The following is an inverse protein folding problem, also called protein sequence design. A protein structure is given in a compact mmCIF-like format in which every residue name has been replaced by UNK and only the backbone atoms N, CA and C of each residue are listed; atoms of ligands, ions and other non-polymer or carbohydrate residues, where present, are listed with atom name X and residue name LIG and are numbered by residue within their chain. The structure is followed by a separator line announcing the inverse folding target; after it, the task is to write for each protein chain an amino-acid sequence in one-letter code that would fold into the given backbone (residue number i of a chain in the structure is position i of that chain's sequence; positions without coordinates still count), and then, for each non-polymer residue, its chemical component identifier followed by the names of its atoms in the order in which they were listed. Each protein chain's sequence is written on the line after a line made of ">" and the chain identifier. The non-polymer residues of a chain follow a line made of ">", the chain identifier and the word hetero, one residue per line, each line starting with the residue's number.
data_IF_687130644597
#
_entry.id   IF_687130644597
#
_cell.length_a   1.000
_cell.length_b   1.000
_cell.length_c   1.000
_cell.angle_alpha   90.00
_cell.angle_beta   90.00
_cell.angle_gamma   90.00
#
_symmetry.space_group_name_H-M   'P 1'
#
loop_
_entity.id
_entity.type
_entity.pdbx_description
1 polymer ?
#
# COMPACT_ATOMS: atom_id res chain seq x y z
N UNK A 1 25.33 -22.32 33.68
CA UNK A 1 25.29 -21.29 33.10
C UNK A 1 26.33 -21.42 32.00
N UNK A 2 25.28 -21.20 30.94
CA UNK A 2 26.24 -20.95 30.09
C UNK A 2 26.04 -19.28 29.08
N UNK A 3 26.95 -18.32 29.51
CA UNK A 3 27.27 -17.42 28.99
C UNK A 3 27.11 -17.18 27.82
N UNK A 4 25.88 -16.52 26.80
CA UNK A 4 25.98 -16.10 25.82
C UNK A 4 26.50 -14.82 25.65
N UNK A 5 27.65 -14.42 24.98
CA UNK A 5 28.21 -13.10 24.80
C UNK A 5 27.58 -13.05 23.19
N UNK A 6 26.50 -12.67 22.62
CA UNK A 6 26.12 -11.98 21.53
C UNK A 6 26.72 -10.55 21.19
N UNK A 7 27.76 -10.74 20.53
CA UNK A 7 27.94 -9.44 19.81
C UNK A 7 26.76 -9.19 19.17
N UNK A 8 26.28 -7.89 19.50
CA UNK A 8 25.60 -7.36 18.57
C UNK A 8 26.17 -6.23 16.66
N UNK A 9 25.82 -7.10 16.78
CA UNK A 9 26.61 -6.82 15.18
C UNK A 9 25.23 -5.67 14.54
N UNK A 10 25.83 -4.85 14.58
CA UNK A 10 24.86 -3.31 14.07
C UNK A 10 24.46 -3.13 12.49
N UNK A 11 23.45 -3.95 11.95
CA UNK A 11 23.46 -3.39 10.48
C UNK A 11 22.98 -2.11 10.21
N UNK A 12 24.29 -1.45 9.51
CA UNK A 12 23.83 0.04 9.25
C UNK A 12 23.62 0.16 7.75
N UNK A 13 21.93 0.65 8.07
CA UNK A 13 21.35 0.60 6.50
C UNK A 13 22.12 1.74 5.92
N UNK A 14 22.55 1.44 4.04
CA UNK A 14 22.92 2.39 3.24
C UNK A 14 22.03 3.64 3.29
N UNK A 15 22.01 4.71 3.70
CA UNK A 15 21.47 5.97 3.17
C UNK A 15 22.25 6.57 1.73
N UNK A 16 20.96 6.51 0.78
CA UNK A 16 21.18 7.26 -0.50
C UNK A 16 21.76 8.85 -0.50
N UNK A 17 23.23 8.65 -0.55
CA UNK A 17 23.65 10.30 -0.54
C UNK A 17 23.71 11.08 -2.31
N UNK A 18 22.90 12.02 -2.20
CA UNK A 18 22.99 12.93 -3.37
C UNK A 18 24.35 13.53 -3.67
N UNK A 19 25.02 13.06 -5.23
CA UNK A 19 25.96 13.73 -5.70
C UNK A 19 25.43 14.79 -6.30
N UNK A 20 26.61 15.59 -6.31
CA UNK A 20 26.08 16.93 -7.23
C UNK A 20 26.95 16.74 -8.30
N UNK A 21 25.96 16.65 -9.59
CA UNK A 21 26.81 16.81 -11.09
C UNK A 21 27.43 18.38 -11.37
N UNK A 22 28.49 17.74 -11.92
CA UNK A 22 29.42 18.90 -12.26
C UNK A 22 29.14 19.29 -13.64
N UNK A 23 29.03 20.59 -13.56
CA UNK A 23 28.82 21.29 -15.42
C UNK A 23 29.48 20.57 -16.50
N UNK A 24 29.21 20.60 -18.01
CA UNK A 24 30.20 20.51 -19.04
C UNK A 24 29.09 21.17 -20.34
N UNK A 25 29.65 22.20 -20.79
CA UNK A 25 28.92 22.39 -22.29
C UNK A 25 30.11 22.11 -23.19
N UNK A 26 29.53 22.32 -24.68
CA UNK A 26 28.98 23.29 -24.85
C UNK A 26 28.59 22.73 -26.67
N UNK A 27 27.31 23.75 -27.15
CA UNK A 27 27.93 24.50 -28.33
C UNK A 27 26.36 24.06 -29.13
N UNK A 28 25.75 25.33 -29.45
CA UNK A 28 24.22 25.79 -30.74
C UNK A 28 24.09 25.12 -31.40
N UNK A 29 21.91 25.17 -31.44
CA UNK A 29 21.58 25.37 -32.51
C UNK A 29 20.18 26.03 -31.82
N UNK A 30 20.06 27.31 -32.09
CA UNK A 30 19.00 28.61 -32.33
C UNK A 30 17.50 27.74 -32.81
N UNK A 31 16.39 27.73 -31.82
CA UNK A 31 15.44 27.67 -32.46
C UNK A 31 14.81 28.61 -31.30
N UNK A 32 14.09 29.52 -31.27
CA UNK A 32 13.32 30.55 -30.75
C UNK A 32 12.13 29.78 -29.87
N UNK A 33 12.48 29.92 -28.46
CA UNK A 33 10.82 29.29 -27.66
C UNK A 33 9.40 29.83 -28.10
N UNK A 34 8.79 29.47 -28.80
CA UNK A 34 7.23 30.35 -29.40
C UNK A 34 6.74 29.94 -28.08
N UNK A 35 6.22 30.72 -27.16
CA UNK A 35 5.87 31.24 -26.34
C UNK A 35 4.61 30.26 -26.19
N UNK A 36 4.70 29.32 -25.23
CA UNK A 36 3.99 28.08 -24.75
C UNK A 36 3.50 29.34 -23.66
N UNK A 37 2.15 29.41 -23.64
CA UNK A 37 1.35 30.26 -22.91
C UNK A 37 1.45 29.55 -21.52
N UNK A 38 1.73 30.34 -20.73
CA UNK A 38 1.91 29.55 -19.60
C UNK A 38 1.44 29.13 -18.95
N UNK A 39 0.95 27.43 -19.13
CA UNK A 39 -0.35 26.35 -17.77
C UNK A 39 0.12 27.05 -16.67
N UNK A 40 -1.49 28.66 -16.69
CA UNK A 40 -1.70 28.73 -15.54
C UNK A 40 -1.23 27.56 -14.59
N UNK A 41 -0.12 27.99 -13.74
CA UNK A 41 -0.21 27.33 -12.55
C UNK A 41 -1.01 26.96 -11.53
N UNK A 42 -2.20 25.84 -11.05
CA UNK A 42 -3.55 25.69 -10.46
C UNK A 42 -3.44 26.63 -9.52
N UNK A 43 -3.83 27.92 -9.31
CA UNK A 43 -3.16 28.44 -7.94
C UNK A 43 -4.59 27.67 -7.20
N UNK A 44 -4.02 27.40 -6.00
CA UNK A 44 -4.35 26.35 -5.29
C UNK A 44 -5.79 26.85 -4.36
N UNK A 45 -6.99 26.91 -5.44
CA UNK A 45 -8.62 27.28 -5.20
C UNK A 45 -8.49 26.22 -3.81
N UNK A 46 -9.48 26.51 -2.53
CA UNK A 46 -10.13 25.71 -1.65
C UNK A 46 -10.77 25.50 -2.30
N UNK A 47 -11.13 23.51 -2.37
CA UNK A 47 -11.97 22.58 -2.87
C UNK A 47 -13.63 23.15 -2.04
N UNK A 48 -14.48 23.10 -2.96
CA UNK A 48 -15.89 23.13 -2.37
C UNK A 48 -16.48 21.81 -2.23
N UNK A 49 -16.97 21.71 -0.84
CA UNK A 49 -17.85 20.36 -0.83
C UNK A 49 -18.85 19.79 -1.44
N UNK A 50 -19.87 20.78 -1.94
CA UNK A 50 -21.05 21.04 -2.65
C UNK A 50 -20.12 20.21 -4.38
N UNK A 51 -19.68 20.83 -5.16
CA UNK A 51 -18.85 20.15 -6.27
C UNK A 51 -18.33 18.69 -6.42
N UNK A 52 -17.33 18.31 -5.17
CA UNK A 52 -17.33 16.65 -5.19
C UNK A 52 -18.10 15.55 -5.54
N UNK A 53 -17.85 15.31 -6.32
CA UNK A 53 -18.16 13.75 -7.12
C UNK A 53 -17.30 12.05 -6.84
N UNK A 54 -18.32 11.55 -6.57
CA UNK A 54 -17.59 10.03 -7.29
C UNK A 54 -16.77 9.48 -8.15
N UNK A 55 -17.56 9.74 -9.16
CA UNK A 55 -17.06 9.18 -9.88
C UNK A 55 -17.12 10.86 -11.37
N UNK A 56 -16.12 11.00 -12.57
CA UNK A 56 -16.12 12.07 -12.97
C UNK A 56 -16.14 13.49 -12.45
N UNK A 57 -15.37 13.85 -11.46
CA UNK A 57 -15.39 15.14 -10.67
C UNK A 57 -14.06 16.17 -11.11
N UNK A 58 -14.63 17.28 -10.78
CA UNK A 58 -13.88 17.92 -11.70
C UNK A 58 -12.41 18.99 -10.62
N UNK A 59 -12.82 18.53 -9.59
CA UNK A 59 -12.32 19.44 -7.93
C UNK A 59 -10.88 18.72 -7.59
N UNK A 60 -10.03 19.69 -7.20
CA UNK A 60 -8.78 18.40 -6.73
C UNK A 60 -8.76 17.70 -6.21
N UNK A 61 -8.19 16.47 -5.79
CA UNK A 61 -8.59 15.26 -5.39
C UNK A 61 -7.46 15.25 -4.14
N UNK A 62 -6.41 15.48 -4.74
CA UNK A 62 -5.28 16.01 -3.64
C UNK A 62 -5.57 16.11 -2.03
N UNK A 63 -6.46 17.50 -2.37
CA UNK A 63 -6.94 18.02 -0.87
C UNK A 63 -8.07 16.97 -0.62
N UNK A 64 -8.00 16.49 0.74
CA UNK A 64 -8.80 15.69 1.57
C UNK A 64 -9.69 16.18 1.64
N UNK A 65 -9.90 17.36 2.30
CA UNK A 65 -10.78 18.31 2.99
C UNK A 65 -11.55 19.61 2.22
N UNK A 66 -12.41 20.00 2.25
CA UNK A 66 -13.24 19.00 3.07
C UNK A 66 -14.14 17.90 2.96
N UNK A 67 -14.53 17.22 3.79
CA UNK A 67 -15.39 15.97 3.65
C UNK A 67 -16.59 15.87 2.74
N UNK A 68 -17.30 15.76 1.90
CA UNK A 68 -18.50 15.50 1.45
C UNK A 68 -18.97 13.95 1.65
N UNK A 69 -18.58 12.90 1.31
CA UNK A 69 -18.91 11.39 1.83
C UNK A 69 -18.45 11.31 3.14
N UNK A 70 -18.85 11.46 4.17
CA UNK A 70 -18.85 11.23 5.59
C UNK A 70 -18.84 9.65 6.13
N UNK A 71 -19.80 9.33 5.29
CA UNK A 71 -19.72 7.26 5.16
C UNK A 71 -18.25 7.11 5.07
N UNK A 72 -17.50 7.51 4.13
CA UNK A 72 -16.50 6.80 3.25
C UNK A 72 -15.28 7.27 4.66
N UNK A 73 -15.27 8.01 5.04
CA UNK A 73 -14.45 8.23 6.13
C UNK A 73 -14.86 7.59 7.46
N UNK A 74 -15.92 7.61 7.78
CA UNK A 74 -16.04 6.79 8.59
C UNK A 74 -16.18 5.38 8.46
N UNK A 75 -16.22 4.86 7.54
CA UNK A 75 -15.47 3.27 6.78
C UNK A 75 -14.02 3.41 6.98
N UNK A 76 -13.16 4.22 6.94
CA UNK A 76 -11.88 4.18 7.11
C UNK A 76 -11.57 3.76 8.10
N UNK A 77 -12.21 5.42 9.28
CA UNK A 77 -11.82 4.79 10.14
C UNK A 77 -12.04 3.61 11.31
N UNK A 78 -13.56 2.73 11.05
CA UNK A 78 -13.91 1.91 11.53
C UNK A 78 -12.45 0.39 10.92
N UNK A 79 -12.23 0.87 9.71
CA UNK A 79 -10.96 -0.78 9.66
C UNK A 79 -9.57 0.15 10.00
N UNK A 80 -9.43 0.97 10.39
CA UNK A 80 -8.61 1.10 10.97
C UNK A 80 -8.85 1.09 12.28
N UNK A 81 -9.34 1.00 13.14
CA UNK A 81 -9.80 0.69 14.62
C UNK A 81 -9.77 -1.29 14.49
N UNK A 82 -9.51 -1.99 13.29
CA UNK A 82 -10.11 -3.54 13.55
C UNK A 82 -8.03 -3.94 13.06
N UNK A 83 -7.22 -2.76 13.05
CA UNK A 83 -5.70 -3.79 12.71
C UNK A 83 -5.86 -4.76 13.57
N UNK A 84 -5.15 -5.47 12.82
CA UNK A 84 -4.41 -6.95 13.80
C UNK A 84 -3.48 -7.45 12.32
N UNK A 85 -2.68 -8.29 13.22
CA UNK A 85 -1.61 -8.67 12.04
C UNK A 85 -1.26 -10.61 12.29
N UNK A 86 -1.25 -11.10 11.53
CA UNK A 86 -1.19 -12.81 11.58
C UNK A 86 -0.66 -13.53 12.60
N UNK A 87 0.42 -13.10 13.16
CA UNK A 87 1.50 -13.19 13.98
C UNK A 87 0.71 -13.09 15.32
N UNK A 88 -0.18 -12.49 15.35
CA UNK A 88 -0.83 -12.43 16.77
C UNK A 88 -1.78 -13.87 17.03
N UNK A 89 -2.05 -14.54 15.90
CA UNK A 89 -2.64 -15.73 16.54
C UNK A 89 -1.60 -17.28 16.37
N UNK A 90 -1.77 -18.15 17.74
CA UNK A 90 -1.03 -18.76 17.78
C UNK A 90 -1.43 -20.28 17.26
N UNK A 91 -0.97 -20.81 16.02
CA UNK A 91 -0.75 -21.70 15.19
C UNK A 91 -0.42 -23.17 15.71
N UNK A 92 0.52 -23.28 17.36
CA UNK A 92 0.74 -24.37 17.35
C UNK A 92 -0.02 -25.66 17.44
N UNK A 93 -0.95 -25.32 18.19
CA UNK A 93 -2.26 -26.44 17.82
C UNK A 93 -2.56 -26.93 16.77
N UNK A 94 -3.09 -26.28 15.66
CA UNK A 94 -3.31 -26.11 14.67
C UNK A 94 -1.93 -26.96 13.57
N UNK A 95 -0.81 -26.87 14.31
CA UNK A 95 0.21 -27.58 13.36
C UNK A 95 0.40 -28.71 14.07
N UNK A 96 0.25 -29.25 15.26
CA UNK A 96 -0.15 -30.37 15.48
C UNK A 96 -0.80 -31.35 15.39
N UNK A 97 -2.33 -30.88 15.62
CA UNK A 97 -3.26 -31.38 14.78
C UNK A 97 -2.92 -31.50 13.07
N UNK A 98 -2.28 -30.67 12.42
CA UNK A 98 -2.36 -30.97 10.97
C UNK A 98 -1.21 -32.01 10.41
N UNK A 99 -0.52 -32.25 11.50
CA UNK A 99 0.92 -33.31 11.13
C UNK A 99 0.58 -34.44 11.83
N UNK A 100 -0.59 -34.76 12.84
CA UNK A 100 -0.91 -35.66 13.47
C UNK A 100 -1.97 -36.59 12.25
N UNK A 101 -1.26 -37.83 11.62
CA UNK A 101 -1.53 -38.97 10.69
C UNK A 101 -3.39 -39.32 11.13
N UNK A 102 -3.33 -39.17 12.55
CA UNK A 102 -5.00 -39.22 12.84
C UNK A 102 -5.68 -38.25 13.25
N UNK A 103 -5.05 -37.03 13.57
CA UNK A 103 -5.60 -35.71 13.67
C UNK A 103 -6.72 -35.17 12.71
N UNK A 104 -6.73 -35.78 11.38
CA UNK A 104 -7.75 -35.21 10.82
C UNK A 104 -8.03 -35.97 9.69
N UNK A 105 -9.45 -36.31 9.54
CA UNK A 105 -9.86 -37.45 8.43
C UNK A 105 -9.22 -36.68 6.70
N UNK A 106 -8.98 -37.69 5.72
CA UNK A 106 -8.80 -37.04 4.39
C UNK A 106 -9.71 -35.98 3.55
N UNK A 107 -10.97 -36.49 4.07
CA UNK A 107 -12.37 -34.78 3.32
C UNK A 107 -11.94 -33.41 4.42
N UNK A 108 -11.59 -34.18 5.49
CA UNK A 108 -11.61 -32.45 6.03
C UNK A 108 -10.19 -32.14 5.79
N UNK A 109 -8.82 -32.32 5.46
CA UNK A 109 -7.74 -31.88 5.05
C UNK A 109 -8.03 -31.55 3.46
N UNK A 110 -8.82 -32.21 2.97
CA UNK A 110 -9.21 -32.09 1.40
C UNK A 110 -10.14 -30.25 1.64
N UNK A 111 -10.94 -30.31 2.35
CA UNK A 111 -11.69 -28.82 2.28
C UNK A 111 -10.61 -27.86 2.97
N UNK A 112 -9.63 -28.23 3.83
CA UNK A 112 -8.58 -27.00 4.27
C UNK A 112 -7.84 -26.60 3.09
N UNK A 113 -7.06 -27.66 2.14
CA UNK A 113 -6.48 -27.66 0.98
C UNK A 113 -7.05 -26.59 -0.02
N UNK A 114 -8.67 -26.92 -0.06
CA UNK A 114 -9.30 -25.97 -1.05
C UNK A 114 -9.24 -24.67 -0.87
N UNK A 115 -9.97 -24.43 0.34
CA UNK A 115 -10.23 -23.16 0.88
C UNK A 115 -9.21 -22.47 0.93
N UNK A 116 -7.96 -23.04 1.32
CA UNK A 116 -6.38 -21.85 1.10
C UNK A 116 -5.72 -21.91 -0.06
N UNK A 117 -6.21 -22.82 -0.67
CA UNK A 117 -6.12 -22.78 -3.00
C UNK A 117 -6.98 -21.41 -2.94
N UNK A 118 -7.91 -21.45 -2.87
CA UNK A 118 -8.87 -21.01 -3.38
C UNK A 118 -8.55 -19.26 -2.78
N UNK A 119 -7.99 -18.90 -1.30
CA UNK A 119 -7.88 -17.76 -0.97
C UNK A 119 -6.85 -16.57 -0.89
N UNK A 120 -6.31 -17.89 -1.72
CA UNK A 120 -4.51 -16.83 -1.72
C UNK A 120 -3.96 -16.53 -2.95
N UNK A 121 -5.39 -17.02 -4.03
CA UNK A 121 -5.13 -15.85 -5.07
C UNK A 121 -6.52 -14.84 -5.18
N UNK A 122 -7.24 -15.38 -4.41
CA UNK A 122 -8.60 -14.30 -4.46
C UNK A 122 -8.69 -13.47 -4.07
N UNK A 123 -7.54 -13.62 -2.93
CA UNK A 123 -7.06 -11.84 -1.86
C UNK A 123 -6.53 -10.76 -2.77
N UNK A 124 -5.60 -11.55 -3.65
CA UNK A 124 -4.47 -10.47 -4.79
C UNK A 124 -6.08 -10.22 -6.06
N UNK A 125 -6.63 -10.75 -6.65
CA UNK A 125 -7.47 -10.21 -7.23
C UNK A 125 -8.59 -9.39 -6.90
N UNK A 126 -8.85 -9.52 -5.71
CA UNK A 126 -9.89 -8.49 -5.02
C UNK A 126 -9.19 -7.00 -4.68
N UNK A 127 -7.64 -7.51 -4.41
CA UNK A 127 -7.13 -6.18 -4.25
C UNK A 127 -6.31 -5.31 -6.04
N UNK A 128 -6.08 -6.24 -6.96
CA UNK A 128 -5.66 -5.88 -8.40
C UNK A 128 -6.85 -5.14 -8.85
N UNK A 129 -8.22 -5.61 -8.68
CA UNK A 129 -9.41 -4.85 -9.31
C UNK A 129 -9.98 -3.66 -8.37
N UNK A 130 -9.23 -3.22 -7.20
CA UNK A 130 -9.18 -2.26 -6.43
C UNK A 130 -8.44 -0.76 -7.26
N UNK A 131 -7.45 -1.58 -7.10
CA UNK A 131 -5.70 -0.71 -7.81
C UNK A 131 -6.05 -0.19 -9.43
N UNK A 132 -6.66 -0.95 -9.85
CA UNK A 132 -6.72 -0.56 -11.32
C UNK A 132 -7.95 -0.69 -11.84
N UNK A 133 -9.11 -0.98 -11.25
CA UNK A 133 -10.47 -0.49 -12.12
C UNK A 133 -11.38 0.91 -11.75
#
# INVERSE_FOLDING_TARGET
>A
MLTWDHEATSFTTPQPRLQPVTESAPCATTRAPSAHTGAATPNPRRVNAADKRIINGQTDVNQLVPFKYKWAWEKYLATCANHWMPQEINMNRDIALWKDPNGLTEDERRIVKRNLGFFVTADSLAANNIVLG
#
